data_IF_314595792020
#
_entry.id   IF_314595792020
#
_cell.length_a   1.000
_cell.length_b   1.000
_cell.length_c   1.000
_cell.angle_alpha   90.00
_cell.angle_beta   90.00
_cell.angle_gamma   90.00
#
_symmetry.space_group_name_H-M   'P 1'
#
loop_
_entity.id
_entity.type
_entity.pdbx_description
1 polymer ?
#
# COMPACT_ATOMS: atom_id res chain seq x y z
N UNK A 1 17.98 12.06 13.22
CA UNK A 1 17.34 10.88 12.73
C UNK A 1 17.50 9.62 13.44
N UNK A 2 16.60 8.93 13.98
CA UNK A 2 16.74 7.53 15.12
C UNK A 2 17.26 6.68 13.64
N UNK A 3 18.29 5.68 14.14
CA UNK A 3 18.62 4.72 13.02
C UNK A 3 17.32 3.63 12.97
N UNK A 4 17.19 3.18 12.07
CA UNK A 4 16.56 2.23 11.52
C UNK A 4 16.59 1.00 12.37
N UNK A 5 15.86 0.86 12.96
CA UNK A 5 15.85 -0.74 13.97
C UNK A 5 14.48 -2.00 14.03
N UNK A 6 13.66 -1.83 13.07
CA UNK A 6 12.86 -2.56 12.76
C UNK A 6 13.77 -4.15 11.99
N UNK A 7 13.09 -5.28 12.97
CA UNK A 7 13.36 -6.57 12.18
C UNK A 7 12.89 -6.73 10.49
N UNK A 8 13.86 -7.37 9.89
CA UNK A 8 13.22 -7.70 8.32
C UNK A 8 11.74 -8.05 8.41
N UNK A 9 10.76 -8.08 7.57
CA UNK A 9 9.77 -8.58 7.63
C UNK A 9 10.09 -9.91 6.80
N UNK A 10 9.20 -11.16 7.35
CA UNK A 10 9.39 -12.54 6.45
C UNK A 10 7.71 -12.20 5.58
N UNK A 11 8.05 -12.86 4.29
CA UNK A 11 6.90 -13.59 3.37
C UNK A 11 7.07 -14.96 3.58
N UNK A 12 6.34 -15.40 3.62
CA UNK A 12 5.47 -17.13 4.06
C UNK A 12 4.44 -17.21 2.22
N UNK A 13 5.38 -18.25 1.45
CA UNK A 13 4.83 -18.46 0.32
C UNK A 13 4.15 -20.05 0.29
N UNK A 14 3.02 -20.61 0.51
CA UNK A 14 2.75 -21.57 -0.33
C UNK A 14 2.08 -22.11 -1.65
N UNK A 15 2.36 -22.59 -2.82
CA UNK A 15 2.73 -22.73 -3.57
C UNK A 15 2.32 -24.73 -4.34
N UNK A 16 1.28 -24.87 -4.96
CA UNK A 16 1.01 -25.99 -5.45
C UNK A 16 2.79 -26.19 -6.06
N UNK A 17 3.02 -27.51 -5.98
CA UNK A 17 4.18 -28.37 -6.48
C UNK A 17 3.29 -28.69 -8.19
N UNK A 18 4.25 -28.74 -9.06
CA UNK A 18 3.88 -29.87 -10.00
C UNK A 18 3.19 -30.85 -10.17
N UNK A 19 2.08 -31.50 -10.56
CA UNK A 19 1.59 -33.03 -10.58
C UNK A 19 2.50 -33.64 -11.63
N UNK A 20 3.16 -34.94 -10.57
CA UNK A 20 3.59 -35.57 -11.86
C UNK A 20 2.55 -35.96 -12.62
N UNK A 21 3.29 -36.49 -14.11
CA UNK A 21 2.69 -36.62 -15.23
C UNK A 21 1.83 -38.19 -14.76
N UNK A 22 2.60 -39.33 -14.24
CA UNK A 22 1.86 -40.76 -14.03
C UNK A 22 0.69 -40.53 -13.45
N UNK A 23 0.43 -39.05 -12.76
CA UNK A 23 -0.78 -38.75 -12.05
C UNK A 23 -2.23 -38.11 -12.75
N UNK A 24 -1.43 -37.66 -13.69
CA UNK A 24 -2.16 -36.44 -14.88
C UNK A 24 -4.02 -36.91 -15.04
N UNK A 25 -3.95 -38.54 -15.25
CA UNK A 25 -5.17 -38.82 -15.44
C UNK A 25 -6.00 -39.46 -14.07
N UNK A 26 -5.20 -39.06 -13.18
CA UNK A 26 -6.44 -39.60 -11.68
C UNK A 26 -6.90 -38.33 -11.39
N UNK A 27 -8.34 -38.25 -10.89
CA UNK A 27 -8.98 -37.65 -10.77
C UNK A 27 -9.13 -37.22 -9.26
N UNK A 28 -8.40 -38.03 -8.78
CA UNK A 28 -8.14 -37.95 -7.20
C UNK A 28 -7.23 -37.53 -6.81
N UNK A 29 -5.99 -37.47 -7.54
CA UNK A 29 -4.59 -36.87 -7.60
C UNK A 29 -4.53 -35.63 -6.67
N UNK A 30 -3.88 -35.28 -6.16
CA UNK A 30 -3.50 -33.98 -5.25
C UNK A 30 -1.99 -33.35 -5.38
N UNK A 31 -1.56 -31.93 -6.12
CA UNK A 31 -0.23 -32.20 -5.75
C UNK A 31 0.50 -32.11 -4.49
N UNK A 32 1.68 -31.59 -4.31
CA UNK A 32 2.13 -31.04 -3.19
C UNK A 32 2.15 -30.70 -2.70
N UNK A 33 2.85 -29.78 -1.80
CA UNK A 33 2.70 -27.90 -1.42
C UNK A 33 3.81 -27.83 -1.28
N UNK A 34 4.57 -27.01 -1.58
CA UNK A 34 5.97 -25.95 -0.82
C UNK A 34 5.51 -25.08 -0.16
N UNK A 35 6.13 -24.71 0.72
CA UNK A 35 6.55 -23.72 2.18
C UNK A 35 7.41 -22.91 1.69
N UNK A 36 7.72 -21.54 1.24
CA UNK A 36 8.68 -21.23 1.27
C UNK A 36 8.70 -19.47 2.63
N UNK A 37 10.11 -19.58 2.92
CA UNK A 37 9.97 -18.05 3.92
C UNK A 37 11.37 -17.25 3.60
N UNK A 38 11.06 -16.09 2.59
CA UNK A 38 11.69 -15.06 2.36
C UNK A 38 11.87 -14.13 3.77
N UNK A 39 12.82 -13.57 3.85
CA UNK A 39 13.40 -12.60 4.81
C UNK A 39 13.34 -11.45 3.33
N UNK A 40 12.43 -9.91 3.79
CA UNK A 40 12.30 -9.04 2.78
C UNK A 40 13.12 -8.56 3.27
N UNK A 41 13.82 -7.30 2.32
CA UNK A 41 14.71 -6.21 2.38
C UNK A 41 13.76 -4.87 2.77
N UNK A 42 13.61 -4.00 3.53
CA UNK A 42 13.04 -2.84 3.88
C UNK A 42 13.96 -1.89 2.99
N UNK A 43 13.67 -1.59 1.98
CA UNK A 43 14.88 -0.33 1.47
C UNK A 43 14.43 0.91 1.55
N UNK A 44 14.84 1.83 1.84
CA UNK A 44 14.41 3.35 1.52
C UNK A 44 13.77 3.66 0.04
N UNK A 45 12.64 4.30 -0.04
CA UNK A 45 12.09 4.57 -1.30
C UNK A 45 12.58 5.90 -2.11
N UNK A 46 13.02 6.07 -2.92
CA UNK A 46 13.49 6.95 -3.36
C UNK A 46 12.60 8.75 -3.23
N UNK A 47 12.97 9.08 -3.18
CA UNK A 47 12.52 10.76 -3.22
C UNK A 47 12.13 11.27 -2.06
N UNK A 48 12.33 10.60 -1.06
CA UNK A 48 11.33 10.80 0.52
C UNK A 48 12.70 10.90 1.92
N UNK A 49 13.77 10.69 1.47
CA UNK A 49 14.86 11.10 2.14
C UNK A 49 15.40 10.13 2.89
N UNK A 50 14.66 8.85 3.33
CA UNK A 50 14.74 7.85 4.29
C UNK A 50 13.58 8.24 5.17
N UNK A 51 12.85 8.65 4.91
CA UNK A 51 11.23 9.14 5.92
C UNK A 51 11.04 7.68 5.65
N UNK A 52 10.77 7.30 4.29
CA UNK A 52 9.51 6.20 4.10
C UNK A 52 10.47 4.77 3.61
N UNK A 53 10.59 3.73 3.92
CA UNK A 53 10.92 2.75 3.98
C UNK A 53 9.65 1.31 3.40
N UNK A 54 10.50 0.86 2.19
CA UNK A 54 9.01 -0.23 1.95
C UNK A 54 9.63 -1.72 1.04
N UNK A 55 8.99 -2.74 1.96
CA UNK A 55 9.50 -4.36 1.80
C UNK A 55 8.39 -4.87 0.82
N UNK A 56 8.92 -4.83 -0.29
CA UNK A 56 7.73 -5.63 -1.35
C UNK A 56 7.19 -6.87 -0.66
N UNK A 57 5.79 -7.20 -1.05
CA UNK A 57 5.42 -8.80 -0.33
C UNK A 57 5.44 -9.49 -2.01
N UNK A 58 4.10 -8.67 -2.59
CA UNK A 58 3.40 -9.12 -3.99
C UNK A 58 3.08 -7.92 -4.74
N UNK A 59 3.25 -8.36 -5.95
CA UNK A 59 2.89 -7.53 -7.21
C UNK A 59 1.61 -8.40 -7.95
N UNK A 60 0.39 -7.72 -8.15
CA UNK A 60 -0.49 -8.49 -9.22
C UNK A 60 -0.76 -8.24 -10.44
N UNK A 61 -0.71 -8.42 -11.57
CA UNK A 61 -1.14 -7.75 -12.57
C UNK A 61 -2.38 -7.37 -13.07
N UNK A 62 -3.41 -8.18 -12.49
CA UNK A 62 -4.65 -8.17 -12.55
C UNK A 62 -5.45 -8.81 -11.71
N UNK A 63 -6.98 -8.37 -11.86
CA UNK A 63 -8.14 -9.39 -10.36
C UNK A 63 -8.73 -9.61 -11.49
N UNK A 64 -9.27 -10.73 -11.28
CA UNK A 64 -8.90 -12.07 -10.39
C UNK A 64 -7.76 -12.66 -10.94
N UNK A 65 -6.54 -12.61 -9.64
CA UNK A 65 -5.10 -13.32 -9.85
C UNK A 65 -5.25 -14.42 -10.15
N UNK A 66 -4.08 -15.45 -10.95
CA UNK A 66 -3.58 -16.54 -10.72
C UNK A 66 -2.71 -16.92 -9.56
N UNK A 67 -3.31 -18.12 -9.54
CA UNK A 67 -2.59 -19.23 -8.49
C UNK A 67 -1.61 -20.28 -8.79
N UNK A 68 -1.04 -19.92 -10.00
CA UNK A 68 -0.37 -20.84 -10.67
C UNK A 68 1.16 -20.35 -10.72
N UNK A 69 2.49 -21.45 -10.43
CA UNK A 69 3.74 -21.03 -10.01
C UNK A 69 3.57 -21.92 -8.86
N UNK A 70 4.92 -21.75 -9.11
CA UNK A 70 5.53 -22.60 -7.56
C UNK A 70 7.26 -21.51 -7.30
N UNK A 71 8.00 -21.98 -6.59
CA UNK A 71 8.62 -21.01 -5.88
C UNK A 71 9.23 -19.95 -5.67
N UNK A 72 9.73 -19.20 -6.30
CA UNK A 72 10.28 -17.68 -5.78
C UNK A 72 9.01 -16.85 -6.27
N UNK A 73 8.54 -15.75 -6.12
CA UNK A 73 7.32 -15.04 -6.29
C UNK A 73 7.87 -14.16 -7.26
N UNK A 74 7.86 -13.88 -8.51
CA UNK A 74 8.35 -12.51 -9.33
C UNK A 74 7.49 -11.33 -8.78
N UNK A 75 8.13 -10.12 -8.41
CA UNK A 75 7.54 -8.95 -8.58
C UNK A 75 7.99 -7.97 -9.41
N UNK A 76 6.54 -7.47 -10.01
CA UNK A 76 7.26 -6.68 -11.13
C UNK A 76 6.94 -5.50 -10.64
N UNK A 77 7.94 -4.40 -11.37
CA UNK A 77 7.89 -3.10 -11.16
C UNK A 77 6.31 -2.39 -11.47
N UNK A 78 6.70 -1.43 -10.48
CA UNK A 78 5.44 -0.68 -10.55
C UNK A 78 5.66 1.00 -10.99
N UNK A 79 4.52 1.39 -11.89
CA UNK A 79 5.22 2.87 -12.47
C UNK A 79 4.72 3.96 -11.62
N UNK A 80 5.48 4.98 -11.61
CA UNK A 80 5.41 5.76 -11.32
C UNK A 80 6.31 5.99 -9.80
N UNK A 81 5.41 5.79 -8.50
CA UNK A 81 6.08 6.32 -7.19
C UNK A 81 6.02 4.62 -6.95
N UNK A 82 5.48 3.74 -7.59
CA UNK A 82 5.55 2.30 -7.32
C UNK A 82 4.32 2.30 -6.06
N UNK A 83 2.86 3.05 -6.49
CA UNK A 83 1.48 2.39 -6.26
C UNK A 83 1.24 1.21 -6.16
N UNK A 84 0.24 1.22 -7.12
CA UNK A 84 0.07 0.31 -7.89
C UNK A 84 -0.27 0.12 -9.52
N UNK A 85 0.21 -1.53 -9.96
CA UNK A 85 -0.03 -1.52 -11.42
C UNK A 85 -1.71 -1.40 -11.69
N UNK A 86 -2.04 -0.67 -12.98
CA UNK A 86 -3.57 -0.59 -13.64
C UNK A 86 -4.16 -2.08 -13.80
N UNK A 87 -4.88 -2.12 -13.35
CA UNK A 87 -5.77 -3.06 -12.94
C UNK A 87 -5.51 -4.35 -12.04
N UNK A 88 -4.60 -3.99 -11.63
CA UNK A 88 -3.80 -5.08 -10.24
C UNK A 88 -4.05 -4.85 -8.52
N UNK A 89 -3.19 -5.37 -7.84
CA UNK A 89 -2.92 -4.90 -6.44
C UNK A 89 -1.46 -5.20 -6.28
N UNK A 90 -1.37 -4.17 -5.18
CA UNK A 90 -0.04 -4.07 -4.47
C UNK A 90 0.05 -4.04 -3.25
N UNK A 91 1.42 -5.32 -2.56
CA UNK A 91 0.94 -5.56 -0.94
C UNK A 91 2.57 -5.08 -0.66
N UNK A 92 2.32 -4.18 0.20
CA UNK A 92 4.45 -4.45 1.03
C UNK A 92 3.89 -3.91 2.18
N UNK A 93 5.25 -4.00 3.09
CA UNK A 93 5.02 -3.46 3.92
C UNK A 93 5.71 -1.42 3.94
N UNK A 94 4.87 -0.68 4.58
CA UNK A 94 6.13 0.41 5.01
C UNK A 94 6.34 0.81 6.14
N UNK A 95 7.45 1.32 6.32
CA UNK A 95 8.29 1.89 7.57
C UNK A 95 8.21 3.16 7.89
N UNK A 96 7.52 3.83 8.57
CA UNK A 96 7.19 5.49 9.04
C UNK A 96 8.56 5.92 9.40
N UNK A 97 9.78 6.69 9.26
CA UNK A 97 10.25 6.98 10.70
C UNK A 97 9.92 7.98 11.89
N UNK A 98 10.48 7.70 13.16
CA UNK A 98 10.51 8.70 13.91
C UNK A 98 10.61 10.42 13.46
N UNK A 99 9.23 11.00 14.25
CA UNK A 99 9.29 12.74 13.78
C UNK A 99 9.32 12.81 12.23
N UNK A 100 8.47 12.12 11.66
CA UNK A 100 8.50 12.61 10.31
C UNK A 100 7.22 12.73 9.56
N UNK A 101 6.82 13.58 8.74
CA UNK A 101 5.50 14.25 8.09
C UNK A 101 5.94 13.85 6.72
N UNK A 102 4.93 12.86 6.35
CA UNK A 102 4.41 12.62 4.49
C UNK A 102 4.07 13.55 3.85
N UNK A 103 4.07 13.53 2.69
CA UNK A 103 4.02 13.55 1.75
C UNK A 103 2.41 13.89 1.48
N UNK A 104 1.68 15.01 1.65
CA UNK A 104 0.14 14.80 1.18
C UNK A 104 -0.26 14.72 -0.42
N UNK A 105 -0.73 13.42 -0.78
CA UNK A 105 -1.24 13.17 -1.81
C UNK A 105 -2.59 12.31 -2.11
N UNK A 106 -2.71 12.19 -3.00
CA UNK A 106 -3.67 11.32 -3.62
C UNK A 106 -3.67 10.29 -4.45
N UNK A 107 -3.66 9.10 -4.93
CA UNK A 107 -3.90 8.29 -5.80
C UNK A 107 -4.93 7.52 -6.54
N UNK A 108 -5.06 6.78 -7.57
CA UNK A 108 -6.57 6.41 -8.06
C UNK A 108 -6.16 4.40 -7.26
N UNK A 109 -6.73 4.67 -6.30
CA UNK A 109 -6.12 3.65 -5.90
C UNK A 109 -7.48 3.13 -4.50
N UNK A 110 -7.87 2.23 -3.96
CA UNK A 110 -8.08 1.83 -2.61
C UNK A 110 -6.90 0.89 -1.97
N UNK A 111 -6.76 1.82 -0.55
CA UNK A 111 -5.33 0.91 0.37
C UNK A 111 -6.55 0.44 1.43
N UNK A 112 -6.24 -0.57 1.73
CA UNK A 112 -5.94 -1.13 3.13
C UNK A 112 -4.81 -0.67 3.94
N UNK A 113 -4.72 -0.06 4.98
CA UNK A 113 -3.38 -0.09 5.96
C UNK A 113 -3.41 -0.80 7.54
N UNK A 114 -2.76 -1.37 7.45
CA UNK A 114 -2.70 -2.40 9.01
C UNK A 114 -1.58 -1.84 10.04
N UNK A 115 -1.87 -1.28 10.50
CA UNK A 115 -0.97 -0.64 11.60
C UNK A 115 -0.75 -1.77 12.11
N UNK A 116 0.74 -2.09 12.08
CA UNK A 116 1.28 -3.33 12.79
C UNK A 116 1.86 -3.10 14.01
N UNK A 117 3.36 -2.22 13.87
CA UNK A 117 3.54 -1.30 15.09
C UNK A 117 3.85 0.18 15.16
N UNK A 118 4.26 0.59 16.09
CA UNK A 118 3.99 2.08 16.54
C UNK A 118 2.81 2.39 16.42
N UNK A 119 2.26 4.15 16.61
CA UNK A 119 1.52 4.59 15.91
C UNK A 119 1.72 5.42 15.00
N UNK A 120 1.01 5.31 14.16
CA UNK A 120 0.46 6.16 12.83
C UNK A 120 -0.33 7.39 13.10
N UNK A 121 0.55 8.45 12.50
CA UNK A 121 -0.61 9.63 12.03
C UNK A 121 -1.01 9.98 10.94
N UNK A 122 -2.12 9.58 10.78
CA UNK A 122 -2.89 9.65 9.09
C UNK A 122 -3.35 11.00 8.97
N UNK A 123 -2.91 11.95 8.15
CA UNK A 123 -2.87 13.20 8.30
C UNK A 123 -4.42 13.08 7.28
N UNK A 124 -5.47 14.04 7.23
CA UNK A 124 -6.40 14.55 5.93
C UNK A 124 -6.39 15.94 6.18
N UNK A 125 -7.01 16.48 5.10
CA UNK A 125 -7.59 17.94 5.13
C UNK A 125 -8.95 18.08 6.17
N UNK A 126 -9.30 19.20 6.56
CA UNK A 126 -9.99 19.11 7.06
C UNK A 126 -11.65 19.20 6.61
N UNK A 127 -12.75 18.89 7.60
CA UNK A 127 -14.07 17.98 6.48
C UNK A 127 -14.84 19.34 6.07
N UNK A 128 -13.90 20.20 4.87
CA UNK A 128 -14.37 21.12 4.26
C UNK A 128 -14.00 21.23 3.21
N UNK A 129 -14.98 21.61 1.95
CA UNK A 129 -14.21 21.45 0.49
C UNK A 129 -13.23 22.79 0.20
N UNK A 130 -11.85 21.90 -0.35
CA UNK A 130 -10.78 22.80 -0.70
C UNK A 130 -10.64 23.05 -2.43
N UNK A 131 -9.40 23.93 -2.60
CA UNK A 131 -8.83 23.90 -4.24
C UNK A 131 -7.41 23.07 -4.07
N UNK A 132 -7.41 22.27 -5.29
CA UNK A 132 -5.50 22.08 -5.15
C UNK A 132 -5.82 22.21 -6.75
N UNK A 133 -4.85 23.60 -6.93
CA UNK A 133 -4.05 24.15 -8.63
C UNK A 133 -3.11 24.09 -7.97
N UNK A 134 -2.51 23.62 -9.62
CA UNK A 134 -0.99 24.04 -9.94
C UNK A 134 0.23 23.15 -8.44
N UNK A 135 -0.13 22.23 -8.45
CA UNK A 135 0.67 21.43 -7.00
C UNK A 135 0.44 21.74 -5.29
N UNK A 136 -0.78 23.31 -5.52
CA UNK A 136 -1.22 23.58 -3.85
C UNK A 136 -2.69 23.47 -3.97
N UNK A 137 -2.70 23.22 -2.33
CA UNK A 137 -3.88 23.10 -1.91
C UNK A 137 -4.16 25.03 -1.21
N UNK A 138 -5.50 24.27 -0.84
CA UNK A 138 -6.19 25.60 -0.06
C UNK A 138 -6.86 25.20 1.25
N UNK A 139 -6.48 23.66 1.85
CA UNK A 139 -6.77 23.69 2.46
C UNK A 139 -6.18 23.80 4.06
N UNK A 140 -6.80 24.14 5.35
CA UNK A 140 -5.90 24.53 6.66
C UNK A 140 -4.95 23.66 7.09
N UNK A 141 -5.14 24.04 8.21
CA UNK A 141 -3.49 22.49 9.04
C UNK A 141 -4.57 21.19 9.16
N UNK A 142 -3.87 20.33 8.57
CA UNK A 142 -4.32 18.70 8.53
C UNK A 142 -4.91 18.54 9.77
N UNK A 143 -5.87 17.93 9.62
CA UNK A 143 -6.29 16.79 10.64
C UNK A 143 -5.82 15.56 10.99
N UNK A 144 -4.63 15.45 12.15
CA UNK A 144 -4.26 14.07 12.42
C UNK A 144 -5.35 13.07 13.31
N UNK A 145 -4.89 11.83 12.19
CA UNK A 145 -5.75 10.95 13.00
C UNK A 145 -4.55 9.88 13.61
N UNK A 146 -4.82 9.78 15.28
CA UNK A 146 -4.04 8.88 15.77
C UNK A 146 -4.01 7.12 14.87
N UNK A 147 -3.38 6.26 14.44
CA UNK A 147 -3.97 4.90 14.26
C UNK A 147 -3.02 4.07 14.77
N UNK A 148 -3.23 3.48 15.87
CA UNK A 148 -2.50 2.30 16.52
C UNK A 148 -2.12 1.06 15.97
N UNK A 149 -1.34 -0.12 16.48
CA UNK A 149 -1.66 -1.12 16.19
C UNK A 149 -2.50 -1.96 16.17
N UNK A 150 -2.93 -2.86 15.30
CA UNK A 150 -4.53 -3.63 14.88
C UNK A 150 -5.29 -2.60 13.74
N UNK A 151 -4.90 -1.15 14.00
CA UNK A 151 -6.17 -0.70 13.44
C UNK A 151 -6.10 -0.85 12.11
N UNK A 152 -7.18 -0.47 11.20
CA UNK A 152 -7.24 -0.95 9.68
C UNK A 152 -7.94 0.70 9.35
N UNK A 153 -7.15 1.14 8.18
CA UNK A 153 -7.51 2.18 7.79
C UNK A 153 -7.79 2.11 6.04
N UNK A 154 -9.08 2.51 5.56
CA UNK A 154 -9.53 2.28 4.40
C UNK A 154 -9.37 3.61 3.98
N UNK A 155 -8.65 3.31 2.85
CA UNK A 155 -8.56 5.11 1.92
C UNK A 155 -9.39 4.38 0.42
N UNK A 156 -9.96 6.00 0.26
CA UNK A 156 -10.67 5.79 -1.05
C UNK A 156 -10.27 6.73 -1.85
N UNK A 157 -9.32 7.04 -2.11
CA UNK A 157 -9.27 8.39 -2.77
C UNK A 157 -9.51 9.44 -2.88
N UNK A 158 -8.67 9.54 -1.48
CA UNK A 158 -8.64 10.84 -0.70
C UNK A 158 -7.15 11.52 -0.66
N UNK A 159 -7.20 12.49 -0.59
CA UNK A 159 -5.94 13.47 -0.22
C UNK A 159 -5.45 12.98 1.41
N UNK A 160 -4.41 12.31 1.61
CA UNK A 160 -4.06 12.33 2.65
C UNK A 160 -2.59 12.07 3.16
N UNK A 161 -1.66 11.87 4.18
CA UNK A 161 0.15 11.60 3.98
C UNK A 161 -0.10 10.90 5.37
N UNK A 162 0.62 9.52 5.42
CA UNK A 162 0.72 9.11 6.48
C UNK A 162 2.42 9.48 6.98
N UNK A 163 2.19 10.11 8.49
CA UNK A 163 3.16 10.61 9.11
C UNK A 163 3.20 9.90 10.63
N UNK A 164 4.76 9.91 11.50
CA UNK A 164 4.81 9.94 12.09
C UNK A 164 5.09 10.35 13.39
N UNK A 165 4.54 11.35 14.24
CA UNK A 165 4.33 11.61 15.22
C UNK A 165 5.12 12.24 16.40
N UNK A 166 5.63 10.17 16.49
CA UNK A 166 6.52 9.57 17.74
C UNK A 166 7.87 9.29 17.48
N UNK A 167 8.49 9.02 18.84
CA UNK A 167 9.64 8.88 18.52
C UNK A 167 9.92 7.61 18.24
N UNK A 168 9.61 6.90 17.87
CA UNK A 168 9.73 5.05 17.56
C UNK A 168 9.06 4.38 15.93
N UNK A 169 10.07 3.69 15.26
CA UNK A 169 9.67 3.60 13.84
C UNK A 169 8.13 2.85 14.09
N UNK A 170 7.30 3.03 12.84
CA UNK A 170 6.02 2.56 12.69
C UNK A 170 6.09 1.61 11.48
N UNK A 171 5.68 0.78 11.87
CA UNK A 171 5.41 -0.36 10.20
C UNK A 171 4.04 -0.73 10.41
N UNK A 172 3.56 -0.54 8.90
CA UNK A 172 2.35 -0.95 8.08
C UNK A 172 2.32 -1.90 7.27
N UNK A 173 1.14 -3.15 6.73
CA UNK A 173 1.03 -3.78 5.74
C UNK A 173 -0.39 -2.59 5.39
N UNK A 174 0.47 -2.53 3.80
CA UNK A 174 -0.52 -1.74 2.76
C UNK A 174 -1.19 -2.73 1.73
N UNK A 175 -2.21 -3.13 1.33
CA UNK A 175 -3.07 -3.87 0.32
C UNK A 175 -3.26 -2.37 -0.62
N UNK A 176 -2.64 -2.34 -1.82
CA UNK A 176 -3.54 -1.31 -2.75
C UNK A 176 -4.15 -2.09 -3.93
N UNK A 177 -4.76 -1.22 -4.20
CA UNK A 177 -5.75 -2.21 -5.47
C UNK A 177 -5.98 -1.12 -6.11
N UNK A 178 -5.85 -0.99 -7.71
CA UNK A 178 -6.37 -0.36 -8.59
C UNK A 178 -7.76 -0.18 -8.51
N UNK A 179 -7.82 1.32 -8.64
CA UNK A 179 -9.24 1.45 -8.64
C UNK A 179 -9.92 2.18 -10.10
N UNK A 180 -11.24 2.39 -10.34
CA UNK A 180 -11.67 3.20 -11.23
C UNK A 180 -11.21 4.62 -10.63
N UNK A 181 -11.68 5.76 -11.89
CA UNK A 181 -11.53 6.99 -11.67
C UNK A 181 -11.51 7.52 -9.77
N UNK A 182 -11.04 8.34 -9.27
CA UNK A 182 -11.97 8.97 -8.15
C UNK A 182 -12.38 10.10 -8.47
N UNK A 183 -14.07 9.77 -7.91
CA UNK A 183 -15.18 10.74 -8.12
C UNK A 183 -15.76 10.81 -6.91
N UNK A 184 -16.30 12.63 -6.94
CA UNK A 184 -16.64 12.90 -5.26
C UNK A 184 -18.36 12.98 -6.44
N UNK A 185 -19.20 12.98 -5.78
CA UNK A 185 -20.66 13.24 -5.58
C UNK A 185 -21.04 14.52 -5.31
N UNK A 186 -21.72 15.32 -6.56
CA UNK A 186 -22.09 17.15 -6.00
C UNK A 186 -23.47 17.06 -5.65
N UNK A 187 -23.70 17.35 -4.59
CA UNK A 187 -24.73 17.99 -3.80
C UNK A 187 -25.85 18.05 -4.81
N UNK A 188 -27.00 17.57 -4.59
CA UNK A 188 -28.43 17.89 -5.26
C UNK A 188 -27.97 17.78 -6.90
N UNK A 189 -27.20 17.09 -7.68
CA UNK A 189 -27.25 16.81 -8.90
C UNK A 189 -26.86 15.46 -9.15
N UNK A 190 -27.40 14.71 -9.96
CA UNK A 190 -26.67 13.35 -10.72
C UNK A 190 -25.93 13.40 -11.69
N UNK A 191 -24.15 13.88 -10.32
CA UNK A 191 -23.06 14.53 -11.14
C UNK A 191 -22.20 14.15 -10.39
N UNK A 192 -21.17 14.24 -10.96
CA UNK A 192 -19.54 13.55 -10.35
C UNK A 192 -18.74 14.51 -10.73
N UNK A 193 -18.27 14.72 -9.92
CA UNK A 193 -15.97 15.16 -10.40
C UNK A 193 -15.37 14.60 -10.13
N UNK A 194 -14.49 14.34 -11.15
CA UNK A 194 -13.84 13.66 -11.36
C UNK A 194 -12.10 14.61 -10.59
N UNK A 195 -11.27 13.16 -9.77
CA UNK A 195 -10.55 13.80 -9.19
C UNK A 195 -9.03 13.17 -9.37
N UNK A 196 -8.26 13.79 -10.03
CA UNK A 196 -6.88 13.61 -10.42
C UNK A 196 -5.93 13.15 -9.01
N UNK A 197 -4.76 12.36 -9.65
CA UNK A 197 -3.86 12.17 -8.62
C UNK A 197 -3.15 13.35 -8.90
N UNK A 198 -2.84 13.42 -7.12
CA UNK A 198 -2.06 15.07 -6.59
C UNK A 198 -0.68 14.17 -5.66
N UNK A 199 -0.08 15.10 -6.43
CA UNK A 199 1.19 15.18 -4.65
C UNK A 199 0.95 16.42 -4.52
N UNK A 200 1.07 17.11 -3.06
CA UNK A 200 1.51 18.13 -2.96
C UNK A 200 2.18 18.72 -1.69
N UNK A 201 3.71 19.46 -2.20
CA UNK A 201 4.58 19.78 -1.61
C UNK A 201 4.56 19.47 -0.13
#
# INVERSE_FOLDING_TARGET
MSSYNLSPPSRITASNLPLPSHHANDEHAEPGVEVRVDSLDCSPIPGFDGVLRRARVSTNKQIPTSNDGHGEIPLDDVPGVGIVLPGGLNMYYIDVAPNSEGTMHRTTSTDYLVVISGTLSLLTPEPKPFQVKDGKATYGEPVATECKPGDIVVQRGIIHALSNRTNEWVRLLAVVLSSEANKASIESADNHKELADAWLP
#
